data_IF_677827674358
#
_entry.id   IF_677827674358
#
_cell.length_a   1.000
_cell.length_b   1.000
_cell.length_c   1.000
_cell.angle_alpha   90.00
_cell.angle_beta   90.00
_cell.angle_gamma   90.00
#
_symmetry.space_group_name_H-M   'P 1'
#
loop_
_entity.id
_entity.type
_entity.pdbx_description
1 polymer ?
#
# COMPACT_ATOMS: atom_id res chain seq x y z
N UNK A 1 -8.64 -8.02 15.38
CA UNK A 1 -8.66 -7.02 13.56
C UNK A 1 -7.69 -6.32 14.16
N UNK A 2 -6.93 -6.48 13.20
CA UNK A 2 -6.12 -4.64 12.99
C UNK A 2 -6.61 -3.91 12.70
N UNK A 3 -6.82 -2.71 13.02
CA UNK A 3 -6.94 -1.72 12.36
C UNK A 3 -6.40 -0.27 11.70
N UNK A 4 -6.06 -0.25 10.62
CA UNK A 4 -5.18 0.90 10.24
C UNK A 4 -5.87 2.56 11.08
N UNK A 5 -5.24 3.37 10.93
CA UNK A 5 -5.66 4.65 11.29
C UNK A 5 -4.97 6.06 9.91
N UNK A 6 -6.02 7.14 9.63
CA UNK A 6 -5.25 8.12 8.54
C UNK A 6 -3.89 8.26 9.67
N UNK A 7 -2.92 8.26 8.85
CA UNK A 7 -1.59 8.78 9.26
C UNK A 7 -0.46 7.60 9.12
N UNK A 8 -1.10 6.33 9.39
CA UNK A 8 -0.23 5.14 9.53
C UNK A 8 0.81 4.88 8.27
N UNK A 9 1.96 4.24 8.78
CA UNK A 9 2.46 3.77 7.35
C UNK A 9 2.61 2.72 7.13
N UNK A 10 2.09 2.07 5.64
CA UNK A 10 1.98 0.50 6.01
C UNK A 10 2.82 0.03 4.44
N UNK A 11 2.74 -1.49 3.86
CA UNK A 11 3.35 -1.83 3.52
C UNK A 11 2.42 -3.01 2.58
N UNK A 12 2.14 -3.04 1.45
CA UNK A 12 1.21 -4.16 0.53
C UNK A 12 2.48 -5.47 0.80
N UNK A 13 1.31 -6.37 1.05
CA UNK A 13 1.30 -7.60 0.64
C UNK A 13 1.59 -8.11 -0.52
N UNK A 14 2.96 -8.35 -1.05
CA UNK A 14 3.07 -8.94 -2.64
C UNK A 14 3.35 -10.24 -2.52
N UNK A 15 2.47 -11.18 -3.31
CA UNK A 15 2.32 -12.18 -4.07
C UNK A 15 3.03 -12.12 -5.61
N UNK A 16 3.30 -13.28 -5.98
CA UNK A 16 3.67 -13.26 -7.31
C UNK A 16 3.03 -13.05 -8.32
N UNK A 17 1.90 -12.73 -7.93
CA UNK A 17 0.62 -12.35 -9.49
C UNK A 17 0.12 -10.88 -8.70
N UNK A 18 1.28 -10.08 -8.17
CA UNK A 18 1.56 -8.46 -7.79
C UNK A 18 0.98 -7.29 -9.26
N UNK A 19 0.17 -6.96 -9.67
CA UNK A 19 0.16 -5.71 -10.61
C UNK A 19 1.54 -4.55 -10.59
N UNK A 20 1.78 -4.41 -9.17
CA UNK A 20 2.64 -3.67 -9.10
C UNK A 20 4.12 -3.95 -9.59
N UNK A 21 4.76 -3.26 -10.20
CA UNK A 21 5.95 -3.45 -10.84
C UNK A 21 7.12 -2.42 -10.71
N UNK A 22 8.42 -2.54 -10.49
CA UNK A 22 9.45 -1.81 -10.53
C UNK A 22 10.03 -1.12 -11.78
N UNK A 23 10.89 -0.15 -11.97
CA UNK A 23 11.41 -0.07 -13.12
C UNK A 23 12.25 -1.06 -13.65
N UNK A 24 12.43 -2.52 -13.10
CA UNK A 24 13.46 -3.27 -13.95
C UNK A 24 12.06 -4.03 -14.21
N UNK A 25 10.55 -4.12 -14.22
CA UNK A 25 9.45 -4.68 -14.20
C UNK A 25 9.08 -6.00 -13.18
N UNK A 26 9.74 -6.15 -12.17
CA UNK A 26 9.80 -6.57 -10.79
C UNK A 26 8.46 -6.90 -9.98
N UNK A 27 7.50 -8.47 -9.54
CA UNK A 27 6.61 -7.65 -8.40
C UNK A 27 7.28 -7.00 -7.01
N UNK A 28 6.86 -5.63 -7.08
CA UNK A 28 7.60 -4.60 -5.66
C UNK A 28 6.52 -4.66 -5.17
N UNK A 29 6.56 -4.31 -3.43
CA UNK A 29 5.74 -3.71 -2.98
C UNK A 29 5.35 -2.34 -2.65
N UNK A 30 4.44 -1.85 -2.63
CA UNK A 30 3.74 -0.37 -2.02
C UNK A 30 4.34 0.16 -1.11
N UNK A 31 4.55 1.08 -1.14
CA UNK A 31 4.86 1.40 0.61
C UNK A 31 4.20 2.88 0.78
N UNK A 32 3.55 2.93 1.70
CA UNK A 32 2.66 4.70 1.84
C UNK A 32 2.14 4.75 3.17
N UNK A 33 1.45 6.26 2.76
CA UNK A 33 0.76 6.41 4.19
C UNK A 33 -0.81 6.43 4.10
N UNK A 34 -1.51 5.69 5.16
CA UNK A 34 -3.04 5.64 5.22
C UNK A 34 -3.48 6.86 4.80
N UNK A 35 -4.91 7.19 4.00
CA UNK A 35 -5.06 8.64 3.76
C UNK A 35 -6.93 8.58 4.15
N UNK A 36 -6.96 7.57 4.14
CA UNK A 36 -8.85 7.27 4.43
C UNK A 36 -8.83 5.93 4.78
N UNK A 37 -9.64 5.51 5.84
CA UNK A 37 -10.37 3.76 6.27
C UNK A 37 -11.71 3.99 6.11
N UNK A 38 -12.23 3.16 5.41
CA UNK A 38 -13.77 2.75 5.20
C UNK A 38 -14.07 1.49 4.96
N UNK A 39 -14.46 1.23 6.73
CA UNK A 39 -14.19 -0.74 6.92
C UNK A 39 -13.24 -1.20 6.36
N UNK A 40 -13.11 -2.58 5.58
CA UNK A 40 -12.06 -3.24 5.07
C UNK A 40 -11.41 -2.59 4.39
N UNK A 41 -11.81 -1.04 3.72
CA UNK A 41 -10.90 -0.75 2.47
C UNK A 41 -10.30 0.91 3.30
N UNK A 42 -9.25 0.74 2.62
CA UNK A 42 -8.09 1.47 3.33
C UNK A 42 -7.41 2.09 1.86
N UNK A 43 -7.43 3.87 1.74
CA UNK A 43 -6.71 4.10 0.85
C UNK A 43 -5.50 5.05 0.97
N UNK A 44 -4.53 4.28 0.15
CA UNK A 44 -2.97 4.80 0.95
C UNK A 44 -2.48 5.93 -0.31
N UNK A 45 -2.10 6.71 0.22
CA UNK A 45 -1.19 7.55 -0.72
C UNK A 45 0.46 6.93 -0.83
N UNK A 46 1.01 6.43 -2.14
CA UNK A 46 1.90 6.14 -2.01
C UNK A 46 2.90 6.57 -2.09
N UNK A 47 4.31 6.52 -1.57
CA UNK A 47 5.38 7.34 -1.11
C UNK A 47 6.90 6.45 -1.89
N UNK A 48 6.22 5.22 -2.22
CA UNK A 48 7.85 4.63 -2.70
C UNK A 48 6.92 3.25 -3.52
N UNK A 49 7.85 2.23 -4.33
CA UNK A 49 8.68 2.74 -5.11
C UNK A 49 8.41 4.00 -5.59
N UNK A 50 9.52 4.76 -6.16
CA UNK A 50 9.31 6.49 -7.25
C UNK A 50 8.17 6.07 -8.49
N UNK A 51 8.26 5.37 -9.12
CA UNK A 51 7.53 5.06 -10.21
C UNK A 51 5.56 5.38 -9.82
N UNK A 52 5.18 4.78 -8.66
CA UNK A 52 4.22 4.99 -7.88
C UNK A 52 4.21 5.82 -6.97
N UNK A 53 5.16 6.73 -7.10
CA UNK A 53 4.80 7.84 -5.50
C UNK A 53 4.19 8.72 -6.23
N UNK A 54 3.31 9.30 -5.13
CA UNK A 54 2.27 10.57 -5.06
C UNK A 54 0.65 9.52 -5.82
N UNK A 55 0.94 8.39 -6.31
CA UNK A 55 -0.52 7.83 -6.36
C UNK A 55 -1.29 7.49 -5.38
N UNK A 56 -2.18 7.41 -5.15
CA UNK A 56 -3.87 7.18 -4.03
C UNK A 56 -4.16 6.29 -4.64
N UNK A 57 -3.94 4.84 -3.98
CA UNK A 57 -4.59 3.48 -4.38
C UNK A 57 -5.53 3.37 -3.51
N UNK A 58 -6.38 2.77 -3.76
CA UNK A 58 -7.51 1.65 -2.41
C UNK A 58 -7.12 -0.09 -2.31
N UNK A 59 -6.88 -0.33 -1.23
CA UNK A 59 -6.49 -1.37 -0.79
C UNK A 59 -7.51 -2.37 0.23
N UNK A 60 -7.65 -3.25 0.53
CA UNK A 60 -8.15 -4.21 1.35
C UNK A 60 -7.43 -4.28 2.34
N UNK A 61 -7.46 -3.81 4.01
CA UNK A 61 -7.03 -4.40 5.02
C UNK A 61 -5.80 -5.25 4.82
N UNK A 62 -6.67 -6.72 4.86
CA UNK A 62 -5.63 -7.91 4.76
C UNK A 62 -4.33 -8.02 3.50
N UNK A 63 -4.31 -7.10 2.73
CA UNK A 63 -3.26 -6.95 1.69
C UNK A 63 -2.34 -5.83 2.32
N UNK A 64 -2.33 -5.04 3.35
CA UNK A 64 -1.80 -4.05 4.26
C UNK A 64 -1.02 -5.00 5.28
N UNK A 65 -0.10 -4.27 5.34
CA UNK A 65 0.99 -4.34 6.90
C UNK A 65 1.53 -3.06 7.16
N UNK A 66 1.02 -2.94 8.57
CA UNK A 66 1.97 -1.75 9.24
C UNK A 66 3.54 -1.87 8.84
N UNK A 67 4.46 -0.72 8.83
CA UNK A 67 5.78 -0.59 8.89
C UNK A 67 6.05 0.72 9.40
N UNK A 68 7.43 0.70 10.65
CA UNK A 68 7.28 1.74 11.47
C UNK A 68 6.46 1.62 12.87
#
# INVERSE_FOLDING_TARGET
MMSFSVGDRVVTTIGEMSPFRDVENLPTPLVGKVVRVRGIDVRVEVTGPGNWAGETIEFTSDLLKHID
#
